data_IF_048045133336
#
_entry.id   IF_048045133336
#
_cell.length_a   1.000
_cell.length_b   1.000
_cell.length_c   1.000
_cell.angle_alpha   90.00
_cell.angle_beta   90.00
_cell.angle_gamma   90.00
#
_symmetry.space_group_name_H-M   'P 1'
#
loop_
_entity.id
_entity.type
_entity.pdbx_description
1 polymer ?
#
# COMPACT_ATOMS: atom_id res chain seq x y z
N UNK A 1 -19.14 0.45 -8.02
CA UNK A 1 -18.66 -0.23 -6.92
C UNK A 1 -19.07 -0.57 -6.03
N UNK A 2 -19.76 -1.36 -5.11
CA UNK A 2 -20.19 -1.81 -3.72
C UNK A 2 -19.45 -2.30 -2.81
N UNK A 3 -18.67 -1.61 -1.73
CA UNK A 3 -17.99 -1.89 -1.10
C UNK A 3 -18.19 -2.76 -0.19
N UNK A 4 -19.40 -2.93 0.30
CA UNK A 4 -19.95 -3.51 1.49
C UNK A 4 -20.12 -5.02 0.55
N UNK A 5 -20.06 -5.09 -0.44
CA UNK A 5 -20.09 -6.23 -1.24
C UNK A 5 -18.82 -7.16 -1.74
N UNK A 6 -17.52 -6.07 -1.18
CA UNK A 6 -16.52 -6.69 -1.54
C UNK A 6 -15.94 -7.94 -1.56
N UNK A 7 -16.58 -8.98 -0.27
CA UNK A 7 -16.22 -10.02 -0.29
C UNK A 7 -17.19 -11.33 -1.07
N UNK A 8 -18.12 -10.62 -1.47
CA UNK A 8 -19.36 -11.48 -2.09
C UNK A 8 -19.06 -11.17 -3.94
N UNK A 9 -18.11 -10.66 -4.20
CA UNK A 9 -17.86 -10.43 -5.58
C UNK A 9 -17.03 -11.86 -6.22
N UNK A 10 -16.73 -12.30 -6.94
CA UNK A 10 -15.93 -13.07 -7.39
C UNK A 10 -14.31 -12.30 -8.08
N UNK A 11 -13.69 -12.64 -8.23
CA UNK A 11 -12.42 -12.26 -8.89
C UNK A 11 -12.35 -11.52 -9.82
N UNK A 12 -12.78 -12.41 -10.83
CA UNK A 12 -13.54 -12.02 -12.17
C UNK A 12 -14.35 -10.54 -11.75
N UNK A 13 -15.40 -10.43 -11.21
CA UNK A 13 -16.17 -9.05 -10.93
C UNK A 13 -15.05 -8.09 -10.40
N UNK A 14 -14.67 -8.49 -9.47
CA UNK A 14 -13.69 -7.58 -8.96
C UNK A 14 -12.70 -6.73 -10.09
N UNK A 15 -11.87 -8.10 -10.46
CA UNK A 15 -10.73 -7.54 -11.49
C UNK A 15 -11.36 -6.67 -12.93
N UNK A 16 -13.21 -6.92 -13.22
CA UNK A 16 -13.54 -6.03 -13.85
C UNK A 16 -13.93 -4.59 -13.41
N UNK A 17 -14.23 -4.84 -11.98
CA UNK A 17 -14.73 -3.31 -11.50
C UNK A 17 -13.27 -2.63 -11.67
N UNK A 18 -12.03 -2.76 -10.95
CA UNK A 18 -10.79 -2.35 -11.32
C UNK A 18 -10.52 -2.13 -12.54
N UNK A 19 -10.78 -2.38 -13.17
CA UNK A 19 -10.29 -2.16 -14.55
C UNK A 19 -10.59 -0.59 -15.38
N UNK A 20 -12.13 -0.83 -15.23
CA UNK A 20 -13.23 0.32 -15.28
C UNK A 20 -13.04 1.50 -14.39
N UNK A 21 -11.97 1.47 -13.34
CA UNK A 21 -11.80 2.40 -12.51
C UNK A 21 -11.05 3.43 -12.86
N UNK A 22 -10.92 4.81 -12.25
CA UNK A 22 -10.02 5.68 -12.79
C UNK A 22 -8.69 5.58 -12.33
N UNK A 23 -7.47 6.01 -12.69
CA UNK A 23 -6.07 5.79 -12.23
C UNK A 23 -5.95 6.79 -11.27
N UNK A 24 -5.22 6.95 -9.81
CA UNK A 24 -5.73 7.22 -9.17
C UNK A 24 -4.89 8.22 -9.41
N UNK A 25 -4.54 10.10 -9.40
CA UNK A 25 -3.45 10.83 -10.14
C UNK A 25 -2.85 11.11 -8.71
N UNK A 26 -1.44 10.89 -8.77
CA UNK A 26 -0.53 11.47 -7.74
C UNK A 26 0.75 12.15 -8.36
N UNK A 27 1.43 12.02 -7.33
CA UNK A 27 2.72 13.22 -8.23
C UNK A 27 3.48 11.91 -8.58
N UNK A 28 3.32 10.64 -8.36
CA UNK A 28 4.14 9.91 -8.96
C UNK A 28 3.36 8.73 -10.18
N UNK A 29 3.80 8.22 -10.91
CA UNK A 29 3.09 7.42 -12.56
C UNK A 29 3.41 6.30 -11.49
N UNK A 30 2.39 6.12 -10.80
CA UNK A 30 1.79 4.53 -10.26
C UNK A 30 0.56 4.17 -10.90
N UNK A 31 0.72 2.87 -10.86
CA UNK A 31 -0.77 1.76 -11.20
C UNK A 31 -1.73 1.91 -10.34
N UNK A 32 -2.27 3.06 -9.56
CA UNK A 32 -3.07 2.75 -8.38
C UNK A 32 -4.47 3.05 -8.86
N UNK A 33 -5.31 1.90 -9.34
CA UNK A 33 -6.99 2.48 -9.61
C UNK A 33 -7.98 2.85 -8.13
N UNK A 34 -8.69 3.65 -8.62
CA UNK A 34 -9.37 4.05 -7.32
C UNK A 34 -11.52 3.12 -7.36
N UNK A 35 -11.02 2.52 -6.54
CA UNK A 35 -11.87 1.53 -6.82
C UNK A 35 -13.20 1.63 -5.96
N UNK A 36 -13.15 3.00 -5.03
CA UNK A 36 -14.23 3.60 -4.51
C UNK A 36 -14.05 4.97 -3.67
N UNK A 37 -14.64 5.30 -2.86
CA UNK A 37 -13.85 6.47 -2.04
C UNK A 37 -12.95 6.06 -0.87
N UNK A 38 -13.23 4.84 -0.76
CA UNK A 38 -12.00 3.94 0.59
C UNK A 38 -11.02 3.25 0.28
N UNK A 39 -11.17 2.52 -0.94
CA UNK A 39 -11.03 1.36 -1.59
C UNK A 39 -10.04 1.96 -2.45
N UNK A 40 -8.65 1.85 -2.81
CA UNK A 40 -8.05 1.70 -3.88
C UNK A 40 -7.52 0.44 -4.29
N UNK A 41 -7.00 -0.17 -5.76
CA UNK A 41 -6.23 -1.58 -6.29
C UNK A 41 -4.89 -1.15 -7.02
N UNK A 42 -4.07 -2.01 -6.16
CA UNK A 42 -2.73 -1.69 -6.89
C UNK A 42 -1.92 -3.05 -7.21
N UNK A 43 -1.72 -3.16 -8.39
CA UNK A 43 -1.21 -4.51 -8.73
C UNK A 43 0.20 -4.91 -8.44
N UNK A 44 0.43 -5.72 -7.86
CA UNK A 44 1.73 -6.82 -7.64
C UNK A 44 2.12 -7.84 -9.01
N UNK A 45 2.78 -7.34 -9.58
CA UNK A 45 3.45 -8.09 -10.65
C UNK A 45 4.51 -9.11 -10.65
N UNK A 46 3.51 -10.33 -11.40
CA UNK A 46 4.98 -11.43 -11.30
C UNK A 46 6.36 -10.83 -11.71
N UNK A 47 7.43 -11.16 -11.18
CA UNK A 47 7.52 -12.53 -10.22
C UNK A 47 7.39 -11.99 -8.81
N UNK A 48 6.80 -10.81 -8.20
CA UNK A 48 7.14 -10.48 -7.18
C UNK A 48 5.85 -11.28 -6.38
N UNK A 49 6.40 -11.52 -4.97
CA UNK A 49 5.56 -12.21 -4.14
C UNK A 49 4.50 -10.98 -3.01
N UNK A 50 3.34 -10.84 -3.63
CA UNK A 50 2.16 -10.12 -2.99
C UNK A 50 2.41 -10.41 -1.60
N UNK A 51 2.60 -11.51 -1.07
CA UNK A 51 3.13 -11.36 0.73
C UNK A 51 4.04 -10.95 1.15
N UNK A 52 4.97 -10.41 0.53
CA UNK A 52 5.84 -9.31 0.75
C UNK A 52 5.53 -8.41 1.38
N UNK A 53 4.38 -7.60 0.31
CA UNK A 53 4.30 -6.31 0.58
C UNK A 53 2.83 -6.55 1.64
N UNK A 54 2.16 -7.34 1.60
CA UNK A 54 0.83 -7.44 2.79
C UNK A 54 1.51 -7.77 4.19
N UNK A 55 2.18 -8.73 4.00
CA UNK A 55 2.67 -9.31 5.42
C UNK A 55 3.12 -8.02 6.39
N UNK A 56 4.69 -6.88 5.28
CA UNK A 56 4.85 -6.01 5.68
C UNK A 56 4.08 -5.05 6.20
N UNK A 57 3.05 -5.02 5.45
CA UNK A 57 1.84 -3.83 5.94
C UNK A 57 1.64 -4.26 7.44
N UNK A 58 0.92 -5.52 7.96
CA UNK A 58 0.31 -5.63 8.72
C UNK A 58 1.61 -5.78 9.68
N UNK A 59 2.94 -6.32 9.38
CA UNK A 59 4.07 -5.88 10.79
C UNK A 59 3.83 -4.32 10.77
N UNK A 60 3.88 -3.74 10.03
CA UNK A 60 3.98 -1.98 10.48
C UNK A 60 2.82 -1.83 11.34
N UNK A 61 1.59 -2.00 10.83
CA UNK A 61 0.30 -1.50 11.45
C UNK A 61 0.79 -2.61 13.19
N UNK A 62 1.09 -3.46 13.69
CA UNK A 62 1.69 -4.31 14.70
C UNK A 62 2.08 -3.43 15.47
N UNK A 63 2.73 -2.54 14.83
CA UNK A 63 4.19 -1.67 15.62
C UNK A 63 3.46 -0.16 15.54
N UNK A 64 2.20 0.11 15.28
CA UNK A 64 1.61 0.99 15.24
C UNK A 64 1.89 2.44 14.21
N UNK A 65 2.37 1.93 13.16
CA UNK A 65 2.52 2.66 11.87
C UNK A 65 1.54 2.85 11.22
N UNK A 66 0.57 3.68 10.73
CA UNK A 66 -0.59 3.74 10.01
C UNK A 66 -0.18 3.97 8.67
N UNK A 67 -0.76 2.17 8.27
CA UNK A 67 -0.44 1.85 7.04
C UNK A 67 -2.14 1.42 6.14
N UNK A 68 -2.19 1.44 4.81
CA UNK A 68 -3.33 0.56 4.69
C UNK A 68 -3.50 -0.79 5.21
N UNK A 69 -5.10 -1.05 5.30
CA UNK A 69 -5.31 -1.74 5.33
C UNK A 69 -5.74 -2.63 3.93
N UNK A 70 -4.89 -4.14 3.82
CA UNK A 70 -5.45 -5.02 2.89
C UNK A 70 -6.96 -6.17 3.30
N UNK A 71 -7.60 -5.34 2.45
CA UNK A 71 -9.14 -5.89 2.49
C UNK A 71 -9.59 -7.43 1.49
N UNK A 72 -9.00 -7.08 0.47
CA UNK A 72 -8.64 -8.32 -0.23
C UNK A 72 -7.38 -8.65 -1.20
N UNK A 73 -7.13 -10.07 -1.26
CA UNK A 73 -6.02 -10.26 -2.69
C UNK A 73 -6.88 -11.13 -3.43
N UNK A 74 -6.92 -10.56 -4.99
CA UNK A 74 -7.57 -11.22 -5.90
C UNK A 74 -6.49 -11.30 -6.77
N UNK A 75 -6.45 -13.04 -7.51
CA UNK A 75 -5.17 -13.40 -8.29
C UNK A 75 -5.66 -13.31 -9.76
N UNK A 76 -5.05 -12.96 -10.29
CA UNK A 76 -5.10 -12.21 -11.88
C UNK A 76 -4.42 -13.58 -12.62
N UNK A 77 -4.73 -13.78 -14.30
CA UNK A 77 -3.89 -14.55 -15.38
C UNK A 77 -2.40 -14.08 -15.39
N UNK A 78 -2.06 -14.89 -15.65
CA UNK A 78 -0.23 -15.02 -15.47
C UNK A 78 0.61 -14.44 -14.58
N UNK A 79 0.06 -14.75 -13.07
CA UNK A 79 0.96 -14.74 -11.91
C UNK A 79 0.54 -14.01 -11.06
N UNK A 80 0.23 -12.48 -11.99
CA UNK A 80 -0.30 -11.27 -11.41
C UNK A 80 -1.03 -11.59 -10.00
N UNK A 81 -1.34 -10.13 -9.07
CA UNK A 81 -2.57 -10.20 -8.27
C UNK A 81 -2.70 -8.65 -8.00
N UNK A 82 -4.32 -8.57 -7.43
CA UNK A 82 -4.89 -7.52 -7.17
C UNK A 82 -4.61 -7.23 -5.86
N UNK A 83 -3.60 -6.32 -5.03
CA UNK A 83 -4.08 -6.33 -3.60
C UNK A 83 -5.32 -4.81 -3.29
N UNK A 84 -6.60 -5.30 -2.84
CA UNK A 84 -6.90 -4.64 -2.74
C UNK A 84 -7.03 -4.01 -1.11
N UNK A 85 -7.09 -2.48 -0.95
CA UNK A 85 -6.74 -2.05 -0.03
C UNK A 85 -7.45 -0.97 0.64
N UNK A 86 -7.56 -0.43 2.01
CA UNK A 86 -8.04 0.82 2.35
C UNK A 86 -7.29 1.77 1.32
N UNK A 87 -7.98 3.62 1.12
CA UNK A 87 -7.44 4.44 0.80
C UNK A 87 -7.20 5.57 2.15
N UNK A 88 -5.49 5.83 2.43
CA UNK A 88 -5.36 7.07 3.01
C UNK A 88 -5.79 8.59 2.46
N UNK A 89 -6.69 8.86 3.20
CA UNK A 89 -7.32 10.36 2.94
C UNK A 89 -6.00 11.46 3.04
N UNK A 90 -5.77 12.37 1.94
CA UNK A 90 -4.42 13.03 2.62
C UNK A 90 -4.07 14.01 1.06
N UNK A 91 -2.88 15.17 2.00
CA UNK A 91 -1.98 15.72 1.03
C UNK A 91 -0.97 14.60 0.90
N UNK A 92 0.26 14.69 -0.17
CA UNK A 92 1.09 13.98 0.14
C UNK A 92 2.40 14.77 1.19
N UNK A 93 3.40 14.52 1.69
CA UNK A 93 4.45 15.41 2.18
C UNK A 93 4.84 16.10 1.23
N UNK A 94 5.04 15.86 -0.20
CA UNK A 94 5.52 16.59 -1.41
C UNK A 94 4.80 17.60 -1.22
N UNK A 95 3.30 17.90 -1.09
CA UNK A 95 2.66 18.78 -1.95
C UNK A 95 2.76 19.70 -0.70
N UNK A 96 2.61 18.96 0.80
CA UNK A 96 2.65 19.95 1.72
C UNK A 96 3.87 20.69 1.78
N UNK A 97 5.10 20.46 1.81
CA UNK A 97 6.57 20.70 1.87
C UNK A 97 6.67 22.52 1.37
N UNK A 98 6.15 22.66 0.56
CA UNK A 98 6.45 24.17 -0.12
C UNK A 98 5.93 25.48 1.00
N UNK A 99 4.38 24.43 1.43
CA UNK A 99 3.68 25.49 2.69
C UNK A 99 4.00 25.41 4.11
N UNK A 100 4.76 24.71 4.47
CA UNK A 100 5.48 24.22 5.96
C UNK A 100 5.98 24.79 6.84
N UNK A 101 5.15 25.53 7.95
CA UNK A 101 6.06 26.47 8.60
C UNK A 101 7.35 25.32 9.61
N UNK A 102 8.38 26.13 9.79
CA UNK A 102 9.49 25.66 10.65
C UNK A 102 9.00 24.72 11.99
N UNK A 103 8.17 25.18 12.72
CA UNK A 103 7.71 24.31 14.05
C UNK A 103 7.02 23.07 13.18
N UNK A 104 5.96 23.16 12.06
CA UNK A 104 5.35 22.19 11.62
C UNK A 104 6.46 20.97 10.65
N UNK A 105 7.51 21.33 10.01
CA UNK A 105 8.57 20.56 9.54
C UNK A 105 8.83 20.08 10.65
N UNK A 106 9.35 20.73 11.79
CA UNK A 106 10.01 19.89 13.00
C UNK A 106 8.82 18.89 13.53
N UNK A 107 8.27 18.95 13.53
CA UNK A 107 6.95 17.78 14.67
C UNK A 107 6.53 16.80 12.98
N UNK A 108 6.56 17.22 12.11
CA UNK A 108 6.76 15.84 10.63
C UNK A 108 7.95 14.95 10.98
N UNK A 109 9.11 15.99 10.78
CA UNK A 109 10.21 15.15 11.05
C UNK A 109 10.39 13.96 12.26
N UNK A 110 10.07 15.03 13.39
CA UNK A 110 10.17 13.60 14.74
C UNK A 110 9.00 12.80 14.45
N UNK A 111 8.08 13.11 13.91
CA UNK A 111 6.78 12.18 13.79
C UNK A 111 7.69 11.08 12.72
N UNK A 112 7.96 11.22 11.77
CA UNK A 112 8.47 10.27 10.79
C UNK A 112 9.72 9.67 11.14
N UNK A 113 10.42 10.00 12.12
CA UNK A 113 11.21 9.25 13.20
C UNK A 113 10.89 8.52 13.94
N UNK A 114 9.87 8.71 14.95
CA UNK A 114 9.16 7.85 15.33
C UNK A 114 8.94 6.58 14.51
N UNK A 115 8.00 7.23 13.67
CA UNK A 115 7.57 5.75 12.82
C UNK A 115 9.43 5.22 12.25
N UNK A 116 10.10 5.35 12.27
CA UNK A 116 10.92 4.58 11.63
C UNK A 116 11.78 4.02 12.47
N UNK A 117 11.59 4.49 13.72
CA UNK A 117 12.31 4.16 15.37
C UNK A 117 11.26 2.66 15.49
N UNK A 118 9.91 2.60 15.43
CA UNK A 118 8.99 1.83 15.52
C UNK A 118 9.11 0.55 14.46
N UNK A 119 9.46 0.87 13.28
CA UNK A 119 9.74 -0.36 11.72
C UNK A 119 11.07 -0.70 12.19
N UNK A 120 11.94 -0.06 12.76
CA UNK A 120 13.10 -1.02 13.05
C UNK A 120 13.29 -2.05 14.53
N UNK A 121 12.07 -1.70 14.93
CA UNK A 121 11.98 -2.55 16.48
C UNK A 121 11.38 -4.31 15.76
N UNK A 122 10.58 -3.75 14.59
CA UNK A 122 9.60 -5.14 13.83
C UNK A 122 11.20 -5.54 12.91
N UNK A 123 11.96 -6.41 13.07
CA UNK A 123 12.78 -7.39 12.51
C UNK A 123 12.46 -8.21 12.42
N UNK A 124 12.99 -8.41 10.86
CA UNK A 124 12.33 -10.13 9.94
C UNK A 124 13.60 -10.72 10.73
N UNK A 125 13.29 -11.80 10.42
CA UNK A 125 14.19 -13.62 10.95
C UNK A 125 14.45 -13.49 9.25
N UNK A 126 14.10 -13.12 8.30
CA UNK A 126 14.47 -13.11 6.62
C UNK A 126 15.36 -11.94 6.28
N UNK A 127 16.29 -12.22 5.84
CA UNK A 127 16.94 -11.13 4.71
C UNK A 127 16.50 -10.73 3.12
N UNK A 128 15.66 -10.25 3.03
CA UNK A 128 14.99 -9.60 1.77
C UNK A 128 13.50 -9.71 2.27
N UNK A 129 12.49 -9.53 1.19
CA UNK A 129 11.22 -9.80 1.34
C UNK A 129 10.75 -10.54 2.45
N UNK A 130 10.07 -10.40 3.26
CA UNK A 130 8.85 -10.69 4.52
C UNK A 130 8.84 -12.41 3.99
N UNK A 131 8.01 -12.34 3.37
CA UNK A 131 7.50 -13.80 3.03
C UNK A 131 8.67 -14.87 1.80
N UNK A 132 9.14 -13.66 0.25
CA UNK A 132 9.69 -14.80 -0.53
C UNK A 132 11.27 -14.60 0.07
N UNK A 133 12.00 -14.05 1.19
CA UNK A 133 13.13 -14.05 0.96
C UNK A 133 14.15 -12.77 0.11
N UNK A 134 13.54 -12.79 -0.97
CA UNK A 134 14.41 -12.32 -1.96
C UNK A 134 14.74 -10.75 -1.68
N UNK A 135 15.79 -10.04 -2.34
CA UNK A 135 16.89 -9.20 -2.02
C UNK A 135 16.39 -8.06 -3.30
N UNK A 136 15.50 -7.48 -3.46
CA UNK A 136 15.50 -6.16 -4.92
C UNK A 136 16.03 -5.42 -4.27
N UNK A 137 17.64 -5.33 -3.94
CA UNK A 137 18.41 -4.34 -4.22
C UNK A 137 19.36 -4.22 -5.66
N UNK A 138 19.05 -2.85 -6.65
CA UNK A 138 19.60 -2.91 -7.21
C UNK A 138 20.93 -1.13 -7.19
N UNK A 139 21.93 -1.67 -7.03
CA UNK A 139 22.86 -0.83 -6.71
C UNK A 139 23.49 -0.22 -8.16
#
# INVERSE_FOLDING_TARGET
FNEALLDTYTDEQVTYYVNQSPTLITTRTESIRLLSDHLVAKSAPWPEDHRDETDVMDKARSVGVNVPAVRRIVPLPEGDHLIIMERIHGKTLEQLWPDLGLWSAIRIAWQLRSFVSALRTATSQKTGGVSSGRVNSEW
#
